data_IF_846197538873
#
_entry.id   IF_846197538873
#
_cell.length_a   1.000
_cell.length_b   1.000
_cell.length_c   1.000
_cell.angle_alpha   90.00
_cell.angle_beta   90.00
_cell.angle_gamma   90.00
#
_symmetry.space_group_name_H-M   'P 1'
#
loop_
_entity.id
_entity.type
_entity.pdbx_description
1 polymer ?
#
# COMPACT_ATOMS: atom_id res chain seq x y z
N UNK A 1 0.88 10.76 26.79
CA UNK A 1 1.40 10.15 25.64
C UNK A 1 2.39 11.18 25.04
N UNK A 2 3.22 10.91 24.50
CA UNK A 2 4.29 11.40 24.11
C UNK A 2 4.66 10.57 22.21
N UNK A 3 3.83 11.60 21.12
CA UNK A 3 4.56 11.12 20.26
C UNK A 3 5.96 11.36 19.17
N UNK A 4 6.68 10.31 19.34
CA UNK A 4 8.23 10.69 18.71
C UNK A 4 8.49 10.54 17.05
N UNK A 5 9.26 11.31 16.55
CA UNK A 5 9.39 11.65 15.08
C UNK A 5 10.27 10.23 14.78
N UNK A 6 9.98 9.39 14.18
CA UNK A 6 10.55 8.23 13.56
C UNK A 6 11.40 8.65 12.29
N UNK A 7 12.55 8.58 12.25
CA UNK A 7 13.42 9.40 10.91
C UNK A 7 14.05 8.06 9.83
N UNK A 8 13.13 7.00 10.20
CA UNK A 8 13.59 5.97 8.94
C UNK A 8 12.16 5.76 8.44
N UNK A 9 11.61 5.26 7.26
CA UNK A 9 10.65 4.07 6.63
C UNK A 9 10.94 2.27 7.59
N UNK A 10 9.83 2.08 7.51
CA UNK A 10 9.93 0.21 7.63
C UNK A 10 9.13 0.43 6.32
N UNK A 11 10.36 -0.65 5.82
CA UNK A 11 9.24 -1.18 4.29
C UNK A 11 9.25 -2.73 4.56
N UNK A 12 8.48 -3.44 4.33
CA UNK A 12 8.17 -4.93 4.29
C UNK A 12 7.82 -5.52 2.96
N UNK A 13 8.69 -6.68 2.84
CA UNK A 13 8.34 -7.16 1.70
C UNK A 13 7.14 -8.37 1.82
N UNK A 14 6.57 -8.37 1.02
CA UNK A 14 4.81 -8.60 1.48
C UNK A 14 4.48 -9.24 -0.51
N UNK A 15 3.66 -10.32 -0.17
CA UNK A 15 3.11 -10.91 -1.36
C UNK A 15 1.51 -10.39 -2.06
N UNK A 16 1.42 -10.00 -2.61
CA UNK A 16 -0.12 -9.32 -3.00
C UNK A 16 -0.84 -10.21 -3.93
N UNK A 17 -1.65 -10.80 -3.69
CA UNK A 17 -2.82 -12.05 -4.02
C UNK A 17 -3.26 -11.31 -5.05
N UNK A 18 -3.60 -11.62 -6.08
CA UNK A 18 -4.78 -11.93 -7.26
C UNK A 18 -5.73 -12.89 -7.07
N UNK A 19 -6.66 -12.35 -6.63
CA UNK A 19 -7.84 -14.00 -6.18
C UNK A 19 -8.35 -14.57 -7.71
N UNK A 20 -8.55 -13.32 -8.33
CA UNK A 20 -9.11 -13.79 -9.75
C UNK A 20 -7.72 -14.43 -10.73
N UNK A 21 -6.60 -14.70 -10.44
CA UNK A 21 -6.04 -15.07 -10.77
C UNK A 21 -5.08 -16.10 -10.69
N UNK A 22 -5.51 -16.11 -9.46
CA UNK A 22 -4.21 -17.71 -8.28
C UNK A 22 -3.00 -16.80 -8.20
N UNK A 23 -2.48 -15.34 -8.55
CA UNK A 23 -1.39 -15.32 -8.51
C UNK A 23 -0.97 -14.49 -7.77
N UNK A 24 0.48 -14.44 -7.12
CA UNK A 24 0.77 -13.43 -5.77
C UNK A 24 2.38 -12.34 -6.51
N UNK A 25 1.75 -11.58 -6.48
CA UNK A 25 3.19 -10.45 -7.05
C UNK A 25 4.18 -9.95 -6.01
N UNK A 26 4.90 -9.97 -5.62
CA UNK A 26 5.67 -9.72 -4.91
C UNK A 26 5.72 -8.17 -4.95
N UNK A 27 5.86 -7.51 -3.93
CA UNK A 27 6.21 -5.70 -3.69
C UNK A 27 6.92 -5.60 -1.84
N UNK A 28 7.11 -4.30 -1.96
CA UNK A 28 7.45 -3.72 -1.05
C UNK A 28 6.57 -2.78 -0.41
N UNK A 29 6.13 -2.94 0.56
CA UNK A 29 4.54 -2.00 1.83
C UNK A 29 5.53 -1.43 2.60
N UNK A 30 4.78 0.01 2.89
CA UNK A 30 5.17 1.28 3.58
C UNK A 30 3.96 -0.08 5.20
N UNK A 31 4.81 0.43 6.14
CA UNK A 31 4.66 0.11 7.71
C UNK A 31 4.43 2.03 8.04
N UNK A 32 3.16 2.31 7.89
CA UNK A 32 2.66 3.14 8.43
C UNK A 32 1.36 2.98 9.59
N UNK A 33 1.79 3.51 10.73
CA UNK A 33 0.59 3.22 11.53
C UNK A 33 -0.33 4.46 11.31
N UNK A 34 -0.23 5.53 10.62
CA UNK A 34 -1.20 6.63 10.36
C UNK A 34 -2.10 6.19 9.26
N UNK A 35 -1.89 5.14 8.40
CA UNK A 35 -2.60 5.05 7.93
C UNK A 35 -3.90 4.06 8.84
N UNK A 36 -5.12 4.04 7.88
CA UNK A 36 -6.30 3.87 8.14
C UNK A 36 -7.06 2.48 7.41
N UNK A 37 -6.36 2.17 6.47
CA UNK A 37 -6.46 0.49 6.13
C UNK A 37 -5.02 0.51 4.87
N UNK A 38 -5.05 -0.17 3.68
CA UNK A 38 -4.31 -0.71 3.04
C UNK A 38 -4.44 -0.26 1.80
N UNK A 39 -3.19 0.53 1.31
CA UNK A 39 -3.48 1.29 0.37
C UNK A 39 -2.10 0.92 -1.41
N UNK A 40 -2.10 1.08 -2.05
CA UNK A 40 -1.24 0.48 -3.27
C UNK A 40 -1.35 1.52 -4.38
N UNK A 41 -0.06 1.51 -4.63
CA UNK A 41 -0.52 2.56 -6.00
C UNK A 41 -1.08 1.65 -7.24
N UNK A 42 -1.77 2.69 -7.51
CA UNK A 42 -2.73 2.73 -9.09
C UNK A 42 -1.81 2.09 -10.17
N UNK A 43 -0.91 2.41 -10.54
CA UNK A 43 -0.21 1.96 -11.74
C UNK A 43 0.14 0.89 -11.54
N UNK A 44 0.79 0.63 -9.90
CA UNK A 44 1.18 -0.70 -10.34
C UNK A 44 0.02 -1.93 -10.47
N UNK A 45 -1.20 -1.54 -9.46
CA UNK A 45 -2.38 -2.34 -9.25
C UNK A 45 -2.76 -2.48 -10.91
N UNK A 46 -3.12 -1.24 -11.59
CA UNK A 46 -3.73 -1.78 -13.06
C UNK A 46 -2.81 -2.52 -13.60
N UNK A 47 -1.35 -2.68 -13.85
CA UNK A 47 -0.41 -3.33 -14.70
C UNK A 47 -0.45 -4.51 -14.43
N UNK A 48 -0.86 -5.30 -12.83
CA UNK A 48 -1.14 -6.79 -12.82
C UNK A 48 -2.99 -7.18 -12.66
N UNK A 49 -3.46 -6.25 -12.99
CA UNK A 49 -4.98 -6.31 -12.94
C UNK A 49 -5.87 -6.59 -11.64
N UNK A 50 -5.11 -5.41 -10.74
CA UNK A 50 -6.10 -5.84 -9.13
C UNK A 50 -7.45 -5.47 -9.49
N UNK A 51 -8.43 -5.17 -8.86
CA UNK A 51 -9.78 -4.77 -8.85
C UNK A 51 -9.45 -3.57 -8.10
N UNK A 52 -9.93 -2.29 -8.01
CA UNK A 52 -9.73 -1.25 -7.42
C UNK A 52 -10.86 -0.36 -7.12
N UNK A 53 -10.99 0.35 -5.96
CA UNK A 53 -12.11 1.26 -5.34
C UNK A 53 -11.31 1.99 -5.60
N UNK A 54 -12.15 3.27 -5.96
CA UNK A 54 -11.53 4.85 -6.07
C UNK A 54 -12.13 5.26 -4.68
N UNK A 55 -10.93 6.18 -4.09
CA UNK A 55 -11.19 6.93 -2.83
C UNK A 55 -12.16 8.10 -2.96
N UNK A 56 -12.98 8.67 -2.45
CA UNK A 56 -14.26 9.47 -2.69
C UNK A 56 -12.97 11.04 -2.40
N UNK A 57 -11.79 10.62 -1.67
CA UNK A 57 -11.01 11.52 -1.01
C UNK A 57 -10.00 11.13 -1.61
N UNK A 58 -8.68 11.96 -2.01
CA UNK A 58 -7.39 11.68 -2.89
C UNK A 58 -6.42 11.25 -1.17
N UNK A 59 -6.01 10.88 -0.64
CA UNK A 59 -4.95 10.67 0.20
C UNK A 59 -3.46 11.34 -0.35
N UNK A 60 -2.89 12.82 0.06
CA UNK A 60 -1.91 13.42 -0.23
C UNK A 60 -0.33 12.26 0.17
N UNK A 61 0.14 11.69 -0.88
CA UNK A 61 1.23 11.18 -0.23
C UNK A 61 2.20 12.71 -0.55
N UNK A 62 3.28 12.85 0.71
CA UNK A 62 4.17 13.68 0.92
C UNK A 62 5.56 12.63 1.14
N UNK A 63 6.37 12.74 -0.26
CA UNK A 63 7.22 11.95 -0.33
C UNK A 63 8.68 13.18 0.38
#
# INVERSE_FOLDING_TARGET
MRTYLFQKEIRLDVGVENLARGKVHSTSALLDSGANGIFIDQVWAEQIGLPLVKLETSIPVYN
#
